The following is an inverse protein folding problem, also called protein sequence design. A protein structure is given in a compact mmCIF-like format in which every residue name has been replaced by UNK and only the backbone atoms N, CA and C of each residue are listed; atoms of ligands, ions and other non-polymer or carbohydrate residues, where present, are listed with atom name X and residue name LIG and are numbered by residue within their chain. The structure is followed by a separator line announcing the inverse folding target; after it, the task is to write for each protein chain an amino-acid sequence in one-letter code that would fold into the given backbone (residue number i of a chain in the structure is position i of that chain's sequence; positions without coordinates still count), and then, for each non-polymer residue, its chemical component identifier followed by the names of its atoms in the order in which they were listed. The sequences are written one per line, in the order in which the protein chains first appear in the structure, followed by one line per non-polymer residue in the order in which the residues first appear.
data_IF_971293823975
#
_entry.id   IF_971293823975
#
_cell.length_a   1.000
_cell.length_b   1.000
_cell.length_c   1.000
_cell.angle_alpha   90.00
_cell.angle_beta   90.00
_cell.angle_gamma   90.00
#
_symmetry.space_group_name_H-M   'P 1'
#
loop_
_entity.id
_entity.type
_entity.pdbx_description
1 polymer ?
#
# COMPACT_ATOMS: atom_id res chain seq x y z
N UNK A 1 9.77 -12.34 -5.68
CA UNK A 1 10.57 -12.73 -7.11
C UNK A 1 9.41 -13.50 -7.90
N UNK A 2 9.63 -14.72 -7.88
CA UNK A 2 9.29 -15.35 -8.65
C UNK A 2 7.81 -15.87 -8.83
N UNK A 3 6.87 -15.67 -8.19
CA UNK A 3 5.56 -15.45 -8.41
C UNK A 3 5.15 -13.69 -9.46
N UNK A 4 5.81 -13.13 -8.77
CA UNK A 4 5.73 -11.74 -9.86
C UNK A 4 6.71 -11.79 -11.34
N UNK A 5 7.70 -12.93 -11.44
CA UNK A 5 7.48 -13.19 -12.77
C UNK A 5 7.19 -14.24 -13.61
N UNK A 6 6.09 -15.07 -13.05
CA UNK A 6 5.31 -15.76 -13.22
C UNK A 6 4.01 -14.60 -13.65
N UNK A 7 3.60 -13.41 -12.92
CA UNK A 7 2.03 -12.81 -13.52
C UNK A 7 3.00 -11.93 -14.54
N UNK A 8 4.27 -12.03 -15.24
CA UNK A 8 4.65 -11.26 -16.16
C UNK A 8 4.46 -12.30 -17.76
N UNK A 9 4.03 -13.58 -17.25
CA UNK A 9 4.32 -14.58 -18.47
C UNK A 9 2.62 -14.37 -18.72
N UNK A 10 1.90 -13.83 -17.79
CA UNK A 10 0.37 -13.48 -18.09
C UNK A 10 -0.26 -12.39 -19.07
N UNK A 11 -0.10 -12.47 -19.96
CA UNK A 11 -0.12 -11.29 -21.06
C UNK A 11 -1.36 -10.53 -20.67
N UNK A 12 -1.96 -10.90 -20.42
CA UNK A 12 -3.98 -10.10 -19.66
C UNK A 12 -3.04 -9.41 -18.15
N UNK A 13 -2.39 -9.93 -16.99
CA UNK A 13 -1.80 -9.07 -16.43
C UNK A 13 -0.94 -7.80 -16.72
N UNK A 14 0.12 -8.11 -17.84
CA UNK A 14 0.97 -7.31 -17.87
C UNK A 14 0.65 -6.21 -18.70
N UNK A 15 -0.60 -6.23 -19.46
CA UNK A 15 -1.48 -5.45 -20.10
C UNK A 15 -2.22 -4.28 -19.06
N UNK A 16 -2.25 -4.85 -18.00
CA UNK A 16 -3.61 -4.08 -16.74
C UNK A 16 -3.03 -3.51 -15.78
N UNK A 17 -1.44 -4.43 -15.46
CA UNK A 17 -0.87 -3.72 -14.20
C UNK A 17 0.48 -3.29 -15.06
N UNK A 18 0.60 -1.43 -14.94
CA UNK A 18 1.51 -0.74 -15.68
C UNK A 18 2.85 -0.38 -14.45
N UNK A 19 2.54 -0.95 -12.87
CA UNK A 19 3.94 -0.86 -12.18
C UNK A 19 3.74 -2.17 -11.01
N UNK A 20 4.74 -2.67 -10.46
CA UNK A 20 4.79 -3.46 -9.37
C UNK A 20 5.98 -2.75 -8.48
N UNK A 21 5.29 -3.03 -6.58
CA UNK A 21 6.40 -2.55 -5.99
C UNK A 21 6.02 -3.97 -5.06
N UNK A 22 7.14 -4.65 -4.94
CA UNK A 22 7.30 -5.42 -3.89
C UNK A 22 8.03 -4.50 -2.01
N UNK A 23 7.30 -4.95 -1.40
CA UNK A 23 7.66 -4.02 0.13
C UNK A 23 7.91 -4.60 0.88
N UNK A 24 8.77 -4.78 1.81
CA UNK A 24 9.13 -5.87 2.30
C UNK A 24 9.06 -5.26 3.84
N UNK A 25 8.88 -5.69 5.02
CA UNK A 25 8.96 -5.27 6.11
C UNK A 25 10.28 -5.05 6.57
N UNK A 26 10.48 -3.89 7.77
CA UNK A 26 12.00 -3.66 7.85
C UNK A 26 11.77 -4.43 9.21
N UNK A 27 12.99 -5.45 9.00
CA UNK A 27 12.83 -6.40 10.77
C UNK A 27 13.18 -5.87 11.98
N UNK A 28 13.98 -4.62 11.57
CA UNK A 28 15.22 -4.46 12.34
C UNK A 28 14.62 -3.31 12.96
N UNK A 29 13.58 -2.37 12.75
CA UNK A 29 12.91 -1.13 12.88
C UNK A 29 12.11 -1.16 14.18
N UNK A 30 12.18 -0.83 14.84
CA UNK A 30 11.60 -0.69 16.55
C UNK A 30 11.18 0.28 16.58
N UNK A 31 9.61 0.47 16.35
CA UNK A 31 9.12 1.90 16.69
C UNK A 31 7.56 0.94 17.50
N UNK A 32 6.75 1.11 18.29
CA UNK A 32 5.58 0.93 19.03
C UNK A 32 4.55 0.59 18.33
N UNK A 33 4.12 1.64 17.29
CA UNK A 33 3.29 1.52 16.21
C UNK A 33 3.44 0.86 15.49
N UNK A 34 4.34 0.15 14.61
CA UNK A 34 4.44 -0.47 13.69
C UNK A 34 4.16 -2.15 14.04
N UNK A 35 3.40 -2.72 13.10
CA UNK A 35 2.65 -4.01 13.06
C UNK A 35 3.93 -5.00 12.72
N UNK A 36 3.86 -6.16 13.65
CA UNK A 36 4.96 -7.40 13.17
C UNK A 36 4.02 -8.37 12.56
N UNK A 37 2.77 -8.33 12.20
CA UNK A 37 2.10 -9.14 11.96
C UNK A 37 2.00 -10.00 10.34
N UNK A 38 2.68 -9.11 9.86
CA UNK A 38 2.31 -8.77 8.15
C UNK A 38 4.02 -8.47 7.63
N UNK A 39 4.32 -9.58 6.98
CA UNK A 39 6.29 -9.53 6.36
C UNK A 39 6.04 -8.62 4.87
N UNK A 40 5.07 -7.77 4.52
CA UNK A 40 5.54 -6.93 3.41
C UNK A 40 3.82 -6.36 2.64
N UNK A 41 3.99 -5.24 1.79
CA UNK A 41 3.15 -5.24 1.31
C UNK A 41 3.24 -5.45 -0.28
N UNK A 42 2.61 -5.63 -1.20
CA UNK A 42 2.31 -5.46 -2.68
C UNK A 42 1.53 -4.36 -3.25
N UNK A 43 2.59 -3.61 -4.05
CA UNK A 43 1.63 -2.39 -4.49
C UNK A 43 1.45 -2.77 -5.78
N UNK A 44 0.39 -2.52 -6.62
CA UNK A 44 0.28 -2.78 -8.06
C UNK A 44 0.19 -1.62 -8.61
N UNK A 45 0.10 -0.67 -9.50
CA UNK A 45 -0.48 0.17 -10.38
C UNK A 45 -1.11 -0.02 -11.68
N UNK A 46 -2.65 0.13 -11.52
CA UNK A 46 -3.36 -0.14 -12.66
C UNK A 46 -2.95 0.70 -13.87
N UNK A 47 -3.83 -0.10 -15.28
CA UNK A 47 -4.00 0.62 -16.23
C UNK A 47 -4.57 1.44 -16.62
N UNK A 48 -6.06 1.17 -15.50
CA UNK A 48 -7.34 1.75 -15.85
C UNK A 48 -8.59 0.88 -14.31
N UNK A 49 -8.98 1.38 -14.42
CA UNK A 49 -9.89 1.18 -13.16
C UNK A 49 -10.72 -0.42 -13.05
N UNK A 50 -11.33 -0.60 -14.69
CA UNK A 50 -11.29 -1.84 -15.02
C UNK A 50 -10.65 -2.93 -14.64
N UNK A 51 -9.07 -2.77 -15.28
CA UNK A 51 -8.37 -3.57 -15.17
C UNK A 51 -8.36 -4.25 -13.43
N UNK A 52 -8.77 -3.51 -12.57
CA UNK A 52 -8.65 -3.65 -10.85
C UNK A 52 -10.09 -5.28 -10.93
N UNK A 53 -11.05 -5.36 -11.81
CA UNK A 53 -11.72 -6.18 -11.46
C UNK A 53 -11.15 -7.38 -12.40
N UNK A 54 -10.45 -7.23 -13.76
CA UNK A 54 -11.08 -8.04 -14.82
C UNK A 54 -9.57 -8.67 -14.35
N UNK A 55 -8.49 -8.54 -13.55
CA UNK A 55 -7.41 -9.50 -13.05
C UNK A 55 -7.85 -10.94 -12.41
N UNK A 56 -8.57 -10.55 -11.88
CA UNK A 56 -9.06 -11.56 -10.81
C UNK A 56 -10.26 -12.51 -11.29
N UNK A 57 -10.50 -11.90 -12.42
CA UNK A 57 -11.87 -13.27 -13.27
C UNK A 57 -11.21 -13.52 -15.14
N UNK A 58 -9.44 -13.15 -14.91
CA UNK A 58 -8.83 -13.64 -16.25
C UNK A 58 -8.78 -15.21 -15.93
N UNK A 59 -9.42 -16.33 -16.62
CA UNK A 59 -9.00 -17.73 -16.28
C UNK A 59 -7.73 -17.92 -16.69
N UNK A 60 -7.13 -17.87 -17.71
CA UNK A 60 -5.68 -18.12 -18.10
C UNK A 60 -4.69 -17.25 -17.05
N UNK A 61 -4.76 -16.53 -16.66
CA UNK A 61 -4.10 -15.74 -15.15
C UNK A 61 -4.30 -16.74 -13.80
N UNK A 62 -5.71 -16.72 -13.69
CA UNK A 62 -6.08 -17.79 -13.01
C UNK A 62 -5.67 -19.33 -12.72
N UNK A 63 -5.28 -19.99 -14.00
CA UNK A 63 -4.78 -20.93 -14.35
C UNK A 63 -3.15 -20.74 -13.72
N UNK A 64 -2.92 -19.87 -13.83
CA UNK A 64 -0.74 -19.91 -14.14
C UNK A 64 -0.56 -19.42 -12.53
N UNK A 65 -1.32 -18.26 -11.72
CA UNK A 65 -1.09 -17.61 -10.70
C UNK A 65 -1.90 -18.43 -9.33
N UNK A 66 -3.14 -18.86 -9.58
CA UNK A 66 -3.47 -19.17 -8.44
C UNK A 66 -2.52 -20.87 -7.80
N UNK A 67 -2.18 -21.64 -8.61
CA UNK A 67 -1.66 -22.60 -7.91
C UNK A 67 -0.42 -22.05 -7.05
N UNK A 68 0.48 -21.34 -7.45
CA UNK A 68 1.82 -20.66 -6.97
C UNK A 68 1.11 -19.41 -5.86
N UNK A 69 -0.09 -19.08 -5.90
CA UNK A 69 -0.14 -18.39 -4.38
C UNK A 69 -0.02 -19.23 -2.75
N UNK A 70 -0.83 -20.01 -2.55
CA UNK A 70 -0.37 -20.49 -1.36
C UNK A 70 0.98 -21.35 -1.26
N UNK A 71 1.69 -21.41 -2.26
CA UNK A 71 3.37 -21.37 -2.25
C UNK A 71 4.01 -20.45 -1.68
N UNK A 72 3.49 -19.31 -1.76
CA UNK A 72 4.77 -17.84 -1.73
C UNK A 72 3.66 -17.02 -0.28
N UNK A 73 2.30 -17.22 0.21
CA UNK A 73 1.73 -16.53 0.60
C UNK A 73 0.62 -17.03 1.53
N UNK A 74 0.57 -16.49 2.42
CA UNK A 74 -0.52 -17.10 3.44
C UNK A 74 -1.97 -17.51 2.70
N UNK A 75 -2.76 -16.95 1.90
CA UNK A 75 -4.05 -17.16 1.21
C UNK A 75 -3.47 -16.59 0.10
N UNK A 76 -4.78 -16.87 -0.78
CA UNK A 76 -5.05 -16.80 -2.27
C UNK A 76 -4.42 -14.93 -2.33
N UNK A 77 -4.14 -14.52 -2.79
CA UNK A 77 -3.77 -12.82 -3.20
C UNK A 77 -5.20 -12.43 -3.39
N UNK A 78 -5.95 -12.50 -3.79
CA UNK A 78 -7.60 -11.91 -3.49
C UNK A 78 -7.97 -11.64 -2.32
N UNK A 79 -8.16 -12.39 -1.25
CA UNK A 79 -8.10 -12.36 -0.07
C UNK A 79 -7.64 -11.66 0.99
N UNK A 80 -6.81 -10.45 0.39
CA UNK A 80 -5.86 -9.22 0.81
C UNK A 80 -5.47 -8.20 0.16
N UNK A 81 -6.39 -8.47 -1.15
CA UNK A 81 -6.42 -7.31 -2.34
C UNK A 81 -7.20 -6.04 -1.64
N UNK A 82 -7.02 -5.28 -2.33
CA UNK A 82 -7.74 -3.75 -2.06
C UNK A 82 -7.69 -2.93 -3.17
N UNK A 83 -8.92 -2.86 -3.98
CA UNK A 83 -8.79 -2.04 -4.90
C UNK A 83 -9.18 -0.42 -4.33
N UNK A 84 -8.24 0.62 -5.05
CA UNK A 84 -7.84 2.02 -4.53
C UNK A 84 -7.72 2.75 -5.79
N UNK A 85 -8.50 3.85 -5.44
CA UNK A 85 -7.92 4.89 -5.97
C UNK A 85 -6.88 5.95 -5.68
N UNK A 86 -5.99 6.01 -6.12
CA UNK A 86 -4.65 6.77 -5.49
C UNK A 86 -4.99 7.98 -5.85
N UNK A 87 -4.24 9.03 -5.14
CA UNK A 87 -4.39 10.67 -4.65
C UNK A 87 -2.81 11.06 -3.99
N UNK A 88 -2.40 11.83 -5.43
CA UNK A 88 -1.21 12.76 -4.71
C UNK A 88 -1.41 13.80 -3.58
N UNK A 89 -0.90 13.75 -2.92
CA UNK A 89 -0.90 14.63 -1.55
C UNK A 89 0.01 15.93 -1.72
N UNK A 90 1.51 14.63 -1.61
CA UNK A 90 2.56 15.71 -1.65
C UNK A 90 4.00 15.33 -2.26
N UNK A 91 3.99 15.83 -3.54
CA UNK A 91 5.84 15.16 -3.63
C UNK A 91 6.47 16.30 -3.85
N UNK A 92 8.08 15.94 -3.84
CA UNK A 92 9.38 16.44 -3.98
C UNK A 92 9.40 16.31 -5.33
N UNK A 93 8.91 14.68 -5.49
CA UNK A 93 9.14 13.64 -6.93
C UNK A 93 8.79 14.67 -7.77
N UNK A 94 8.72 13.94 -9.37
CA UNK A 94 8.13 14.05 -10.47
C UNK A 94 6.90 13.12 -10.04
N UNK A 95 5.33 14.19 -11.02
CA UNK A 95 4.22 13.40 -10.75
C UNK A 95 4.02 11.70 -10.88
N UNK A 96 5.20 11.13 -11.62
CA UNK A 96 4.88 10.16 -12.76
C UNK A 96 5.82 9.10 -11.82
N UNK A 97 6.45 9.52 -10.57
CA UNK A 97 7.40 8.37 -9.54
C UNK A 97 6.58 7.59 -9.75
N UNK A 98 7.24 6.00 -9.42
CA UNK A 98 7.09 4.66 -9.22
C UNK A 98 7.81 4.88 -7.93
N UNK A 99 7.49 3.66 -7.14
CA UNK A 99 8.33 3.10 -6.00
C UNK A 99 9.44 2.35 -6.91
N UNK A 100 11.25 2.63 -6.22
CA UNK A 100 12.06 2.24 -6.95
C UNK A 100 12.66 1.36 -5.81
N UNK A 101 13.28 0.09 -5.93
CA UNK A 101 14.24 -0.58 -4.97
C UNK A 101 15.21 0.11 -4.03
N UNK A 102 15.29 -0.16 -3.36
CA UNK A 102 16.05 0.61 -2.14
C UNK A 102 14.82 1.71 -1.33
N UNK A 103 14.00 2.19 -2.19
CA UNK A 103 12.70 3.12 -1.60
C UNK A 103 12.51 2.73 0.27
N UNK A 104 12.45 3.46 0.89
CA UNK A 104 11.65 3.24 2.21
C UNK A 104 10.16 4.29 2.40
N UNK A 105 9.38 3.12 3.11
CA UNK A 105 7.64 3.50 2.58
C UNK A 105 7.15 3.30 3.87
N UNK A 106 6.74 4.00 4.80
CA UNK A 106 5.68 4.08 5.95
C UNK A 106 4.88 3.70 5.48
N UNK A 107 3.81 2.42 5.84
CA UNK A 107 2.40 2.49 5.03
C UNK A 107 1.75 2.50 6.38
N UNK A 108 0.57 3.27 6.01
CA UNK A 108 -0.50 3.24 7.19
C UNK A 108 -1.79 2.93 6.51
N UNK A 109 -2.43 2.01 7.04
CA UNK A 109 -3.63 1.05 6.76
C UNK A 109 -4.81 1.79 7.90
N UNK A 110 -5.47 2.93 7.58
CA UNK A 110 -6.08 3.57 8.55
C UNK A 110 -7.44 3.05 8.59
N UNK A 111 -8.13 3.64 9.72
CA UNK A 111 -9.35 3.71 10.25
C UNK A 111 -10.03 2.38 9.42
N UNK A 112 -9.67 1.20 10.40
CA UNK A 112 -10.52 -0.40 9.76
C UNK A 112 -11.94 -0.11 10.78
N UNK A 113 -12.78 -0.67 10.05
CA UNK A 113 -14.09 -1.21 10.33
C UNK A 113 -14.41 -2.18 9.19
N UNK A 114 -15.07 -3.67 9.95
CA UNK A 114 -15.42 -4.47 9.98
C UNK A 114 -16.98 -4.52 8.66
N UNK A 115 -17.54 -3.14 8.63
CA UNK A 115 -18.79 -2.83 8.16
C UNK A 115 -18.19 -2.10 6.82
N UNK A 116 -18.91 -2.48 5.91
CA UNK A 116 -18.56 -1.78 4.82
C UNK A 116 -19.42 -0.59 4.78
N UNK A 117 -19.00 0.75 4.68
CA UNK A 117 -19.49 2.05 4.91
C UNK A 117 -19.39 2.91 3.30
N UNK A 118 -19.46 2.20 2.27
CA UNK A 118 -18.85 2.66 0.80
C UNK A 118 -18.02 3.34 0.61
N UNK A 119 -17.85 3.78 -0.78
CA UNK A 119 -16.18 4.64 -0.96
C UNK A 119 -15.90 5.75 -0.09
N UNK A 120 -15.02 5.92 0.27
CA UNK A 120 -14.05 6.95 1.37
C UNK A 120 -14.37 8.63 0.24
N UNK A 121 -14.28 9.53 1.05
CA UNK A 121 -14.08 10.65 -0.38
C UNK A 121 -12.61 10.83 -0.36
N UNK A 122 -11.82 11.14 -1.21
CA UNK A 122 -10.40 11.21 -0.98
C UNK A 122 -9.86 12.59 -0.75
N UNK A 123 -8.94 12.92 0.43
CA UNK A 123 -8.65 14.28 0.62
C UNK A 123 -8.51 15.23 -0.40
N UNK A 124 -9.02 16.15 -0.42
CA UNK A 124 -8.46 17.32 -1.36
C UNK A 124 -7.14 17.89 -1.66
N UNK A 125 -6.57 17.68 -0.28
CA UNK A 125 -5.14 18.05 0.22
C UNK A 125 -4.78 17.37 0.84
N UNK A 126 -3.54 17.84 1.47
CA UNK A 126 -2.61 16.60 2.14
C UNK A 126 -2.93 16.65 3.81
N UNK A 127 -3.88 16.52 4.85
CA UNK A 127 -4.05 16.61 6.17
C UNK A 127 -3.17 16.93 6.89
N UNK A 128 -3.28 17.28 7.67
CA UNK A 128 -2.18 18.46 8.93
C UNK A 128 -1.40 16.96 10.08
N UNK A 129 -2.60 16.20 9.93
CA UNK A 129 -2.01 15.13 11.21
C UNK A 129 -0.90 13.96 9.86
N UNK A 130 -1.12 14.07 8.48
CA UNK A 130 0.07 13.17 7.66
C UNK A 130 0.90 13.97 7.23
N UNK A 131 1.22 15.30 7.87
CA UNK A 131 2.51 16.35 7.74
C UNK A 131 3.29 16.34 9.18
N UNK A 132 2.43 16.17 9.54
CA UNK A 132 3.16 16.21 11.56
C UNK A 132 4.24 15.45 11.69
N UNK A 133 5.08 16.69 12.24
CA UNK A 133 6.15 16.38 12.72
C UNK A 133 7.20 15.40 11.29
N UNK A 134 7.91 14.60 12.29
CA UNK A 134 8.73 13.58 11.76
C UNK A 134 8.19 13.17 10.61
N UNK A 135 6.79 13.05 9.97
CA UNK A 135 5.81 12.51 8.27
C UNK A 135 6.58 13.76 7.77
N UNK A 136 6.59 15.13 8.16
CA UNK A 136 6.94 16.19 6.91
C UNK A 136 8.16 16.45 6.24
N UNK A 137 9.10 15.06 6.84
CA UNK A 137 10.13 14.46 6.36
C UNK A 137 10.32 13.70 4.68
N UNK A 138 8.75 13.00 4.86
CA UNK A 138 8.69 12.48 3.51
C UNK A 138 8.86 13.17 2.03
N UNK A 139 9.47 12.69 1.05
CA UNK A 139 9.53 13.23 0.02
C UNK A 139 8.39 13.10 -0.98
N UNK A 140 7.31 12.27 -0.89
CA UNK A 140 6.23 12.18 -1.08
C UNK A 140 5.22 11.60 -0.21
N UNK A 141 3.62 11.62 -0.17
CA UNK A 141 2.35 11.20 0.39
C UNK A 141 1.37 11.46 -0.56
N UNK A 142 1.09 9.55 -0.51
CA UNK A 142 0.25 9.39 -1.47
C UNK A 142 -1.06 8.57 -0.88
N UNK A 143 -2.18 9.07 -0.73
CA UNK A 143 -3.31 8.30 -0.20
C UNK A 143 -4.05 7.54 -1.19
N UNK A 144 -4.21 6.11 -0.82
CA UNK A 144 -4.93 5.06 -1.36
C UNK A 144 -6.28 5.18 -0.91
N UNK A 145 -7.57 5.57 -1.34
CA UNK A 145 -8.90 5.28 -0.77
C UNK A 145 -9.27 4.24 -1.03
N UNK A 146 -9.46 3.46 -0.53
CA UNK A 146 -10.94 2.43 -1.29
C UNK A 146 -12.05 2.77 -1.42
N UNK A 147 -12.01 2.22 -2.71
CA UNK A 147 -13.27 2.42 -3.72
C UNK A 147 -14.30 1.50 -3.45
N UNK A 148 -14.19 -0.02 -3.35
CA UNK A 148 -14.87 -1.33 -3.15
C UNK A 148 -14.90 -2.06 -1.67
N UNK A 149 -16.00 -3.05 -1.38
CA UNK A 149 -15.63 -4.04 -0.32
C UNK A 149 -14.49 -4.41 -0.37
N UNK A 150 -13.65 -4.61 1.02
CA UNK A 150 -12.43 -5.07 1.31
C UNK A 150 -12.92 -6.27 1.73
N UNK A 151 -12.06 -7.22 1.11
CA UNK A 151 -11.60 -8.78 2.01
C UNK A 151 -11.86 -8.50 3.65
N UNK A 152 -12.41 -9.92 3.81
CA UNK A 152 -12.94 -9.69 5.66
C UNK A 152 -11.04 -9.75 6.41
N UNK A 153 -11.53 -8.40 7.18
CA UNK A 153 -10.34 -8.13 8.38
C UNK A 153 -9.28 -6.98 7.38
N UNK A 154 -9.79 -6.54 6.20
CA UNK A 154 -9.00 -5.53 5.89
C UNK A 154 -9.21 -4.37 5.44
N UNK A 155 -10.83 -3.91 5.51
CA UNK A 155 -11.40 -2.91 5.43
C UNK A 155 -11.30 -1.75 6.20
N UNK A 156 -10.10 -1.23 6.10
CA UNK A 156 -9.64 0.05 5.92
C UNK A 156 -9.98 0.80 5.10
N UNK A 157 -10.09 2.39 5.44
CA UNK A 157 -10.91 3.26 4.75
C UNK A 157 -9.81 4.19 3.57
N UNK A 158 -8.43 3.95 4.28
CA UNK A 158 -7.18 4.77 3.61
C UNK A 158 -6.00 3.70 3.56
N UNK A 159 -4.70 3.74 2.81
CA UNK A 159 -3.82 3.32 2.71
C UNK A 159 -2.71 4.43 2.70
N UNK A 160 -2.51 4.85 3.32
CA UNK A 160 -1.40 6.36 3.17
C UNK A 160 -0.36 5.48 3.08
N UNK A 161 0.75 6.41 2.13
CA UNK A 161 2.08 5.87 1.92
C UNK A 161 3.02 7.04 1.82
N UNK A 162 3.83 7.15 2.68
CA UNK A 162 4.91 8.21 3.21
C UNK A 162 6.07 7.37 2.70
N UNK A 163 6.83 8.67 1.14
CA UNK A 163 8.02 8.23 0.75
C UNK A 163 9.13 8.70 1.56
N UNK A 164 10.42 8.04 2.12
CA UNK A 164 11.69 8.75 2.59
C UNK A 164 12.44 8.08 1.66
N UNK A 165 13.56 9.15 2.02
CA UNK A 165 14.79 9.47 1.10
C UNK A 165 16.02 8.07 1.83
N UNK A 166 15.83 8.14 3.12
CA UNK A 166 16.36 7.56 3.80
C UNK A 166 15.41 7.06 5.36
N UNK A 167 16.05 5.29 5.79
CA UNK A 167 16.26 4.81 6.78
C UNK A 167 15.76 5.18 7.89
N UNK A 168 16.83 6.55 8.42
CA UNK A 168 16.66 7.16 9.48
C UNK A 168 15.63 8.17 9.24
N UNK A 169 14.83 8.86 8.66
CA UNK A 169 14.21 9.79 8.44
C UNK A 169 12.85 9.16 8.88
N UNK A 170 12.23 7.87 7.81
CA UNK A 170 11.74 6.67 7.44
C UNK A 170 11.20 5.88 9.27
N UNK A 171 12.59 5.53 10.22
CA UNK A 171 12.09 5.53 11.47
C UNK A 171 11.46 6.24 12.66
N UNK A 172 12.54 8.35 12.57
CA UNK A 172 11.60 9.09 13.30
C UNK A 172 10.45 9.10 13.01
N UNK A 173 9.99 9.24 11.47
CA UNK A 173 8.42 9.17 11.24
C UNK A 173 7.67 8.41 11.99
N UNK A 174 8.06 6.89 11.95
CA UNK A 174 7.69 6.32 12.35
C UNK A 174 7.61 6.00 14.06
N UNK A 175 7.82 6.30 14.41
CA UNK A 175 8.16 6.95 16.28
C UNK A 175 7.33 7.96 16.02
N UNK A 176 6.98 8.97 15.65
CA UNK A 176 6.36 9.74 15.91
C UNK A 176 4.92 9.65 16.10
N UNK A 177 4.61 8.44 15.20
CA UNK A 177 3.26 8.36 15.17
C UNK A 177 2.26 7.88 16.41
N UNK A 178 3.03 7.49 17.59
CA UNK A 178 2.45 7.39 18.50
C UNK A 178 1.83 8.87 19.30
N UNK A 179 2.70 9.82 18.90
CA UNK A 179 2.22 11.09 19.32
C UNK A 179 1.42 12.02 18.55
N UNK A 180 1.17 11.65 17.37
CA UNK A 180 0.39 12.12 16.16
C UNK A 180 -1.21 11.46 15.94
N UNK A 181 -1.60 10.90 17.12
CA UNK A 181 -3.06 9.98 17.24
C UNK A 181 -4.07 11.14 17.00
N UNK A 182 -4.17 12.10 16.05
CA UNK A 182 -5.18 13.28 15.94
C UNK A 182 -6.52 12.39 15.93
N UNK A 183 -7.64 12.54 16.89
CA UNK A 183 -9.15 12.21 16.63
C UNK A 183 -9.64 13.12 15.20
N UNK A 184 -10.34 12.27 14.41
CA UNK A 184 -11.10 13.40 12.87
C UNK A 184 -11.07 12.63 11.98
N UNK A 185 -11.78 13.33 10.92
CA UNK A 185 -12.26 12.41 9.89
C UNK A 185 -11.11 11.59 8.90
N UNK A 186 -9.52 12.04 8.98
CA UNK A 186 -8.70 11.75 8.63
C UNK A 186 -7.41 11.52 9.31
N UNK A 187 -8.37 11.05 10.71
CA UNK A 187 -7.28 10.30 12.04
C UNK A 187 -7.39 8.94 11.92
N UNK A 188 -6.25 8.48 12.26
CA UNK A 188 -5.90 6.76 12.46
C UNK A 188 -6.26 5.81 12.61
N UNK A 189 -7.92 6.26 13.67
CA UNK A 189 -8.78 5.14 13.82
C UNK A 189 -7.97 3.95 14.14
N UNK A 190 -8.80 2.88 14.13
CA UNK A 190 -7.85 1.79 14.00
C UNK A 190 -7.11 1.20 13.17
N UNK A 191 -6.21 0.84 13.20
CA UNK A 191 -4.91 1.18 12.00
C UNK A 191 -3.66 0.52 12.26
N UNK A 192 -3.35 0.09 10.90
CA UNK A 192 -1.87 -0.73 11.22
C UNK A 192 -0.73 0.30 10.00
N UNK A 193 0.13 0.21 11.00
CA UNK A 193 1.22 0.57 10.60
C UNK A 193 2.81 -0.09 9.85
N UNK A 194 3.21 0.00 8.95
CA UNK A 194 4.62 -0.83 8.84
C UNK A 194 5.15 0.10 7.70
N UNK A 195 6.53 -0.22 8.47
CA UNK A 195 7.48 0.68 7.88
C UNK A 195 8.38 -0.24 6.91
N UNK A 196 8.22 -0.43 5.72
CA UNK A 196 8.37 -1.59 4.38
C UNK A 196 10.07 -0.99 3.58
N UNK A 197 10.89 -1.73 2.54
CA UNK A 197 11.96 -1.40 2.15
C UNK A 197 11.38 -2.17 0.25
N UNK A 198 10.85 -1.41 -0.41
CA UNK A 198 11.24 -1.68 -1.90
C UNK A 198 12.51 -2.75 -1.68
N UNK A 199 11.62 -3.92 -2.41
CA UNK A 199 12.92 -5.08 -2.20
C UNK A 199 13.32 -5.51 -3.56
N UNK A 200 11.66 -4.88 -4.61
CA UNK A 200 11.59 -5.48 -5.96
C UNK A 200 10.67 -4.20 -6.72
N UNK A 201 11.17 -3.87 -7.58
CA UNK A 201 10.04 -2.91 -8.48
C UNK A 201 10.49 -3.53 -9.86
N UNK A 202 9.07 -3.55 -10.74
CA UNK A 202 9.03 -2.81 -12.41
C UNK A 202 7.82 -2.14 -12.44
N UNK A 203 8.35 -1.20 -13.68
CA UNK A 203 6.90 -0.30 -14.29
C UNK A 203 6.74 -1.36 -15.04
#
# INVERSE_FOLDING_TARGET
REHSALGRQCLNVGRRVVAVAQCSRWLQACAPALSREHDGVNLLVLADRDAGAAIWGDPETLAVMRPDEPRVFADYVRNFSMLCRQQLLHSRLPAAALPQKGRVILLGFLQRSDAWRGAASAPQTCPAQWRQGALDLAARIVCNTVEEQAPGGYGFRYIVEWWFDGREQALAAAQALGDAGADGEYGWGDGVFMLTEVTHSRP
#
